data_IF_925831845311
#
_entry.id   IF_925831845311
#
_cell.length_a   1.000
_cell.length_b   1.000
_cell.length_c   1.000
_cell.angle_alpha   90.00
_cell.angle_beta   90.00
_cell.angle_gamma   90.00
#
_symmetry.space_group_name_H-M   'P 1'
#
loop_
_entity.id
_entity.type
_entity.pdbx_description
1 polymer ?
#
# COMPACT_ATOMS: atom_id res chain seq x y z
N UNK A 1 29.94 0.74 12.48
CA UNK A 1 30.51 -0.66 12.85
C UNK A 1 30.06 -0.24 14.73
N UNK A 2 29.31 -0.03 15.32
CA UNK A 2 28.68 0.84 16.55
C UNK A 2 28.71 -0.50 17.07
N UNK A 3 28.48 -2.02 16.80
CA UNK A 3 27.96 -3.08 17.80
C UNK A 3 30.13 -3.38 17.75
N UNK A 4 30.86 -3.33 16.61
CA UNK A 4 32.19 -3.50 17.14
C UNK A 4 33.03 -2.35 17.54
N UNK A 5 32.31 -1.66 18.30
CA UNK A 5 33.58 -0.36 19.33
C UNK A 5 32.52 -0.57 20.80
N UNK A 6 31.71 -1.95 20.96
CA UNK A 6 31.18 -2.33 22.51
C UNK A 6 30.07 -1.49 23.05
N UNK A 7 29.35 -0.59 21.96
CA UNK A 7 28.48 0.12 22.53
C UNK A 7 27.21 -0.88 22.48
N UNK A 8 25.91 -0.50 23.54
CA UNK A 8 24.40 -1.11 23.82
C UNK A 8 23.70 -0.86 22.80
N UNK A 9 23.53 -1.42 21.59
CA UNK A 9 22.53 -1.04 20.99
C UNK A 9 21.09 -1.46 21.26
N UNK A 10 19.57 -0.56 21.54
CA UNK A 10 18.27 -1.27 21.76
C UNK A 10 17.44 -0.87 20.39
N UNK A 11 17.39 -1.70 19.51
CA UNK A 11 16.36 -1.39 18.54
C UNK A 11 14.95 -2.29 18.97
N UNK A 12 13.65 -1.27 18.95
CA UNK A 12 12.34 -1.55 18.57
C UNK A 12 11.80 -1.57 17.68
N UNK A 13 11.39 -2.93 16.80
CA UNK A 13 10.79 -3.38 15.77
C UNK A 13 10.23 -4.68 15.14
N UNK A 14 9.13 -3.85 14.56
CA UNK A 14 8.15 -5.27 14.26
C UNK A 14 8.49 -6.05 12.85
N UNK A 15 9.69 -5.44 12.08
CA UNK A 15 9.91 -6.30 10.72
C UNK A 15 11.38 -6.89 11.45
N UNK A 16 11.48 -8.75 11.55
CA UNK A 16 12.68 -9.20 11.93
C UNK A 16 13.18 -9.21 11.11
N UNK A 17 12.91 -10.01 10.31
CA UNK A 17 14.21 -10.78 9.48
C UNK A 17 15.39 -10.38 8.49
N UNK A 18 15.28 -8.78 9.46
CA UNK A 18 16.65 -8.53 8.69
C UNK A 18 17.50 -8.19 9.94
N UNK A 19 17.14 -8.86 11.17
CA UNK A 19 17.67 -8.36 12.57
C UNK A 19 18.55 -9.60 12.98
N UNK A 20 18.33 -10.75 12.19
CA UNK A 20 18.71 -12.18 12.33
C UNK A 20 20.52 -12.10 12.62
N UNK A 21 21.48 -11.44 12.46
CA UNK A 21 22.79 -11.65 12.54
C UNK A 21 23.41 -10.36 13.48
N UNK A 22 22.28 -9.56 14.21
CA UNK A 22 22.34 -8.51 14.38
C UNK A 22 22.22 -8.44 16.07
N UNK A 23 21.19 -9.07 16.74
CA UNK A 23 20.69 -9.32 17.55
C UNK A 23 21.26 -9.99 18.81
N UNK A 24 21.55 -10.12 19.82
CA UNK A 24 22.10 -11.22 21.05
C UNK A 24 20.42 -11.56 21.71
N UNK A 25 19.77 -10.34 22.01
CA UNK A 25 18.32 -10.69 22.89
C UNK A 25 17.27 -9.88 22.73
N UNK A 26 16.54 -10.56 22.66
CA UNK A 26 14.77 -10.16 22.84
C UNK A 26 14.22 -10.05 23.69
N UNK A 27 13.76 -8.93 23.70
CA UNK A 27 12.43 -8.85 24.82
C UNK A 27 11.42 -8.45 24.21
N UNK A 28 10.37 -9.09 24.61
CA UNK A 28 8.67 -8.75 23.74
C UNK A 28 7.92 -8.41 24.84
N UNK A 29 7.91 -6.45 24.68
CA UNK A 29 6.62 -5.77 24.84
C UNK A 29 5.23 -6.53 24.56
N UNK A 30 4.34 -6.19 25.82
CA UNK A 30 2.35 -6.31 25.44
C UNK A 30 2.14 -5.27 26.21
N UNK A 31 1.12 -4.56 25.68
CA UNK A 31 0.64 -3.65 26.92
C UNK A 31 1.52 -2.85 27.57
N UNK A 32 2.81 -2.57 27.89
CA UNK A 32 3.99 -1.80 28.24
C UNK A 32 4.60 -2.37 29.04
N UNK A 33 4.13 -4.36 29.40
CA UNK A 33 4.71 -4.58 30.14
C UNK A 33 5.87 -5.97 29.54
N UNK A 34 7.02 -6.56 29.84
CA UNK A 34 7.87 -7.72 29.55
C UNK A 34 7.17 -8.59 29.53
N UNK A 35 6.34 -9.50 28.37
CA UNK A 35 6.22 -10.22 28.37
C UNK A 35 6.49 -11.71 28.10
N UNK A 36 8.09 -11.51 27.79
CA UNK A 36 9.30 -12.69 27.76
C UNK A 36 10.68 -11.61 27.05
N UNK A 37 11.36 -12.69 27.60
CA UNK A 37 12.97 -12.25 27.63
C UNK A 37 13.68 -13.58 26.93
N UNK A 38 14.35 -13.77 25.99
CA UNK A 38 15.14 -14.49 25.49
C UNK A 38 16.34 -14.40 24.64
N UNK A 39 16.96 -15.26 24.43
CA UNK A 39 18.41 -15.22 23.54
C UNK A 39 17.95 -15.12 22.10
N UNK A 40 18.56 -14.56 21.39
CA UNK A 40 17.90 -14.25 20.21
C UNK A 40 17.64 -15.61 18.75
N UNK A 41 18.94 -16.72 19.72
CA UNK A 41 18.96 -17.93 18.76
C UNK A 41 17.23 -18.37 19.12
N UNK A 42 17.02 -18.51 20.62
CA UNK A 42 15.33 -18.84 20.63
C UNK A 42 14.14 -18.31 19.51
N UNK A 43 14.37 -17.02 19.03
CA UNK A 43 13.60 -16.51 18.65
C UNK A 43 13.38 -17.03 17.39
N UNK A 44 14.74 -16.93 16.67
CA UNK A 44 15.04 -18.01 15.28
C UNK A 44 14.73 -19.24 15.21
N UNK A 45 14.54 -19.83 16.00
CA UNK A 45 14.48 -21.00 16.35
C UNK A 45 12.79 -21.83 16.68
N UNK A 46 11.84 -20.26 16.56
CA UNK A 46 10.42 -20.68 17.04
C UNK A 46 9.83 -21.32 15.95
N UNK A 47 8.60 -22.22 16.16
CA UNK A 47 8.14 -22.86 14.99
C UNK A 47 7.09 -21.32 14.43
N UNK A 48 6.35 -21.32 13.30
CA UNK A 48 5.61 -20.70 12.45
C UNK A 48 3.68 -20.45 13.77
N UNK A 49 3.74 -21.29 14.12
CA UNK A 49 2.84 -21.27 15.32
C UNK A 49 3.23 -20.34 16.41
N UNK A 50 4.19 -20.79 17.23
CA UNK A 50 4.82 -19.90 18.04
C UNK A 50 4.27 -18.29 17.76
N UNK A 51 5.54 -17.92 16.96
CA UNK A 51 5.82 -16.94 16.25
C UNK A 51 4.62 -16.00 16.02
N UNK A 52 3.32 -16.65 15.07
CA UNK A 52 1.67 -16.07 14.74
C UNK A 52 1.02 -16.07 16.10
N UNK A 53 0.89 -16.75 17.15
CA UNK A 53 0.83 -16.67 18.60
C UNK A 53 0.90 -15.13 19.54
N UNK A 54 2.34 -15.47 19.56
CA UNK A 54 2.94 -14.02 19.88
C UNK A 54 2.64 -12.34 19.00
N UNK A 55 2.21 -12.80 17.68
CA UNK A 55 1.78 -11.60 16.99
C UNK A 55 2.94 -10.65 16.25
N UNK A 56 4.37 -11.87 16.20
CA UNK A 56 5.42 -11.09 15.78
C UNK A 56 5.68 -11.75 13.91
N UNK A 57 5.69 -10.79 13.14
CA UNK A 57 6.36 -10.36 11.93
C UNK A 57 7.43 -11.71 11.46
N UNK A 58 7.39 -11.91 9.93
CA UNK A 58 8.17 -12.96 9.59
C UNK A 58 9.63 -12.98 10.24
N UNK A 59 10.39 -14.16 10.83
CA UNK A 59 11.41 -13.96 11.20
C UNK A 59 11.99 -14.36 9.65
N UNK A 60 11.59 -14.75 8.73
CA UNK A 60 12.36 -15.02 7.76
C UNK A 60 12.40 -14.31 6.21
N UNK A 61 13.45 -14.01 5.46
CA UNK A 61 12.86 -13.08 4.15
C UNK A 61 11.13 -13.28 3.50
N UNK A 62 10.56 -13.10 3.33
CA UNK A 62 9.21 -13.98 2.36
C UNK A 62 9.86 -13.64 0.62
N UNK A 63 9.43 -14.08 0.33
CA UNK A 63 9.88 -14.37 -1.12
C UNK A 63 9.29 -13.47 -1.98
N UNK A 64 9.99 -12.61 -2.86
CA UNK A 64 9.42 -11.60 -3.44
C UNK A 64 8.88 -11.52 -3.94
N UNK A 65 7.24 -10.76 -4.26
CA UNK A 65 6.37 -11.22 -5.53
C UNK A 65 7.12 -10.54 -6.86
N UNK A 66 7.30 -11.26 -8.09
CA UNK A 66 7.66 -10.84 -9.40
C UNK A 66 6.52 -9.95 -9.98
N UNK A 67 6.96 -8.83 -10.09
CA UNK A 67 6.46 -8.09 -10.88
C UNK A 67 6.30 -8.25 -12.17
N UNK A 68 4.32 -7.88 -12.58
CA UNK A 68 3.52 -8.34 -13.61
C UNK A 68 3.92 -6.94 -14.78
N UNK A 69 4.24 -6.60 -14.35
CA UNK A 69 4.93 -5.47 -15.16
C UNK A 69 5.82 -4.28 -14.70
N UNK A 70 6.79 -3.77 -15.61
CA UNK A 70 7.73 -2.82 -15.14
C UNK A 70 7.17 -1.15 -15.96
N UNK A 71 6.84 -0.54 -15.09
CA UNK A 71 7.20 0.49 -16.21
C UNK A 71 8.25 1.30 -16.16
N UNK A 72 8.97 1.78 -17.30
CA UNK A 72 10.09 2.25 -17.90
C UNK A 72 9.46 3.82 -18.27
N UNK A 73 9.96 4.64 -17.40
CA UNK A 73 9.99 6.10 -18.02
C UNK A 73 11.10 6.31 -18.63
N UNK A 74 11.22 6.35 -19.80
CA UNK A 74 11.47 6.65 -21.71
C UNK A 74 11.43 8.32 -21.31
N UNK A 75 12.84 8.93 -21.69
CA UNK A 75 12.76 10.18 -22.03
C UNK A 75 12.63 10.51 -23.48
N UNK A 76 11.88 10.80 -24.09
CA UNK A 76 11.39 11.22 -25.42
C UNK A 76 12.49 12.30 -25.54
N UNK A 77 13.49 12.18 -25.89
CA UNK A 77 15.03 13.08 -26.35
C UNK A 77 15.65 11.98 -27.65
N UNK A 78 15.04 12.15 -28.77
CA UNK A 78 15.42 11.77 -29.80
C UNK A 78 14.34 11.77 -30.87
N UNK A 79 13.64 12.50 -31.60
CA UNK A 79 12.78 12.09 -33.37
C UNK A 79 14.28 12.50 -33.84
N UNK A 80 14.83 11.42 -34.15
CA UNK A 80 15.87 11.28 -35.03
C UNK A 80 15.11 10.09 -36.43
N UNK A 81 14.58 10.27 -37.43
CA UNK A 81 14.18 9.15 -38.44
C UNK A 81 14.73 8.41 -38.54
N UNK A 82 15.03 6.97 -37.77
CA UNK A 82 15.46 6.32 -39.14
C UNK A 82 14.38 4.51 -39.20
N UNK A 83 14.45 4.41 -40.66
CA UNK A 83 13.10 2.99 -40.92
C UNK A 83 14.34 1.40 -40.52
N UNK A 84 13.12 1.28 -39.54
CA UNK A 84 13.22 0.00 -40.00
C UNK A 84 14.15 -0.74 -38.72
N UNK A 85 13.72 -1.40 -37.41
CA UNK A 85 14.03 -2.39 -36.93
C UNK A 85 12.96 -3.24 -36.09
N UNK A 86 13.02 -4.37 -35.86
CA UNK A 86 12.08 -5.20 -35.46
C UNK A 86 11.84 -4.96 -34.28
N UNK A 87 10.92 -4.75 -32.92
CA UNK A 87 10.88 -4.91 -31.82
C UNK A 87 10.92 -6.19 -31.71
N UNK A 88 12.06 -6.88 -30.78
CA UNK A 88 12.02 -7.97 -29.91
C UNK A 88 10.99 -7.81 -28.88
N UNK A 89 9.57 -8.47 -28.93
CA UNK A 89 8.45 -8.45 -27.78
C UNK A 89 9.14 -9.99 -27.43
N UNK A 90 10.03 -10.24 -26.02
CA UNK A 90 10.04 -11.54 -25.54
C UNK A 90 8.91 -12.05 -25.58
N UNK A 91 7.88 -12.88 -26.27
CA UNK A 91 6.95 -13.42 -26.12
C UNK A 91 6.97 -14.65 -24.98
N UNK A 92 7.02 -14.38 -23.32
CA UNK A 92 6.52 -15.58 -22.71
C UNK A 92 5.19 -16.52 -23.19
N UNK A 93 5.19 -17.40 -23.71
CA UNK A 93 4.54 -18.18 -23.91
C UNK A 93 3.57 -18.81 -22.76
N UNK A 94 2.23 -18.42 -22.77
CA UNK A 94 1.45 -19.54 -21.73
C UNK A 94 0.34 -19.61 -22.24
N UNK A 95 0.66 -21.32 -23.10
CA UNK A 95 -0.97 -21.86 -23.54
C UNK A 95 -1.97 -22.34 -22.48
N UNK A 96 -3.04 -22.19 -22.78
CA UNK A 96 -4.09 -22.54 -21.99
C UNK A 96 -4.70 -21.39 -21.36
N UNK A 97 -5.62 -20.57 -21.99
CA UNK A 97 -6.65 -20.35 -21.58
C UNK A 97 -7.78 -19.72 -22.58
N UNK A 98 -7.92 -20.16 -23.83
CA UNK A 98 -8.43 -19.59 -24.60
C UNK A 98 -10.01 -20.00 -24.33
N UNK A 99 -10.85 -19.20 -23.90
CA UNK A 99 -12.31 -18.57 -24.25
C UNK A 99 -12.87 -17.63 -23.15
N UNK A 100 -12.90 -16.25 -23.07
CA UNK A 100 -13.74 -15.63 -22.77
C UNK A 100 -13.27 -14.00 -22.45
N UNK A 101 -11.40 -13.53 -23.65
CA UNK A 101 -11.13 -12.72 -23.52
C UNK A 101 -11.36 -11.36 -24.73
N UNK A 102 -12.56 -11.80 -25.25
CA UNK A 102 -12.61 -10.80 -26.31
C UNK A 102 -13.59 -9.57 -26.11
N UNK A 103 -14.50 -9.72 -25.14
CA UNK A 103 -15.45 -8.92 -24.42
C UNK A 103 -15.81 -8.10 -23.56
N UNK A 104 -14.91 -8.60 -22.41
CA UNK A 104 -14.61 -7.64 -21.35
C UNK A 104 -13.62 -6.36 -21.44
N UNK A 105 -14.38 -4.84 -22.06
CA UNK A 105 -13.95 -3.83 -22.00
C UNK A 105 -12.93 -3.59 -20.29
N UNK A 106 -11.64 -3.15 -20.17
CA UNK A 106 -11.09 -3.27 -19.03
C UNK A 106 -11.65 -2.34 -17.98
N UNK A 107 -12.70 -3.56 -17.05
CA UNK A 107 -13.09 -2.58 -16.06
C UNK A 107 -12.47 -2.55 -14.97
N UNK A 108 -12.23 -1.04 -14.24
CA UNK A 108 -11.31 0.03 -13.81
C UNK A 108 -10.59 0.79 -14.12
N UNK A 109 -9.01 1.12 -13.71
CA UNK A 109 -8.90 2.32 -13.96
C UNK A 109 -7.71 2.76 -14.61
N UNK A 110 -7.86 3.15 -15.94
CA UNK A 110 -6.77 2.87 -17.12
C UNK A 110 -6.19 4.31 -17.10
N UNK A 111 -5.29 4.20 -17.18
CA UNK A 111 -4.49 5.89 -17.73
C UNK A 111 -3.67 5.60 -18.99
N UNK A 112 -3.41 6.54 -19.64
CA UNK A 112 -3.29 6.71 -20.93
C UNK A 112 -1.98 7.75 -20.68
N UNK A 113 -1.28 8.22 -21.83
CA UNK A 113 -0.01 8.87 -21.83
C UNK A 113 0.19 9.90 -20.79
N UNK A 114 0.31 9.18 -19.62
CA UNK A 114 -0.09 10.32 -18.23
C UNK A 114 1.70 10.89 -18.04
N UNK A 115 1.66 11.99 -17.75
CA UNK A 115 2.42 12.82 -17.42
C UNK A 115 2.48 13.70 -16.63
N UNK A 116 3.53 13.80 -15.74
CA UNK A 116 3.70 14.77 -14.57
C UNK A 116 4.58 15.19 -14.24
N UNK A 117 4.98 16.89 -13.53
CA UNK A 117 6.04 17.84 -13.43
C UNK A 117 5.73 18.61 -12.31
N UNK A 118 6.98 18.56 -11.43
CA UNK A 118 6.71 19.64 -10.54
C UNK A 118 7.78 20.61 -11.06
N UNK A 119 7.62 21.84 -11.50
CA UNK A 119 8.21 22.51 -12.11
C UNK A 119 8.53 22.30 -13.52
N UNK A 120 10.26 22.26 -13.55
CA UNK A 120 10.84 21.61 -14.79
C UNK A 120 11.44 20.28 -14.61
N UNK A 121 11.21 19.70 -13.61
CA UNK A 121 11.49 18.13 -12.60
C UNK A 121 9.92 17.60 -13.26
N UNK A 122 10.56 16.37 -14.03
CA UNK A 122 9.26 15.12 -14.60
C UNK A 122 9.78 14.33 -13.76
N UNK A 123 8.52 14.60 -13.66
CA UNK A 123 8.31 12.88 -11.88
C UNK A 123 7.60 11.41 -12.92
N UNK A 124 6.95 11.67 -13.56
CA UNK A 124 5.96 10.31 -14.31
C UNK A 124 5.88 10.71 -15.65
N UNK A 125 6.07 9.67 -15.99
CA UNK A 125 6.12 9.40 -17.79
C UNK A 125 5.03 8.04 -17.76
N UNK A 126 4.18 7.74 -17.57
CA UNK A 126 3.41 6.44 -17.90
C UNK A 126 2.29 6.42 -19.35
N UNK A 127 2.95 5.36 -20.45
CA UNK A 127 2.58 5.12 -21.30
C UNK A 127 1.19 4.87 -21.75
N UNK A 128 1.12 3.67 -20.26
CA UNK A 128 -0.19 2.99 -20.60
C UNK A 128 -0.25 2.27 -19.31
N UNK A 129 -1.04 2.21 -18.39
CA UNK A 129 -1.60 1.86 -17.03
C UNK A 129 -3.13 0.89 -16.87
N UNK A 130 -3.14 0.05 -16.50
CA UNK A 130 -4.58 -0.81 -16.32
C UNK A 130 -4.57 -1.10 -14.34
N UNK A 131 -5.17 -0.54 -13.99
CA UNK A 131 -5.62 -0.82 -12.20
C UNK A 131 -7.22 -1.34 -12.42
N UNK A 132 -7.00 -2.73 -12.16
CA UNK A 132 -8.35 -3.40 -12.84
C UNK A 132 -9.21 -3.18 -10.98
N UNK A 133 -10.89 -3.30 -11.41
CA UNK A 133 -11.44 -3.74 -10.13
C UNK A 133 -11.49 -5.18 -10.13
N UNK A 134 -11.60 -5.62 -8.61
CA UNK A 134 -11.63 -6.83 -8.26
C UNK A 134 -10.55 -7.51 -7.52
N UNK A 135 -9.76 -6.42 -8.20
CA UNK A 135 -8.00 -7.01 -7.32
C UNK A 135 -7.04 -5.65 -6.96
N UNK A 136 -5.99 -6.38 -6.47
CA UNK A 136 -5.21 -5.31 -5.65
C UNK A 136 -4.44 -5.15 -6.49
N UNK A 137 -3.58 -3.81 -7.05
CA UNK A 137 -2.56 -3.93 -7.66
C UNK A 137 -1.29 -3.08 -6.48
N UNK A 138 0.01 -3.83 -6.53
CA UNK A 138 0.72 -3.22 -5.78
C UNK A 138 1.47 -2.42 -6.37
N UNK A 139 2.19 -1.27 -6.23
CA UNK A 139 3.22 -0.22 -6.49
C UNK A 139 4.43 -0.44 -6.04
N UNK A 140 5.25 -0.85 -6.67
CA UNK A 140 6.86 -1.09 -6.20
C UNK A 140 8.20 -0.16 -7.27
N UNK A 141 8.94 0.03 -6.30
CA UNK A 141 10.25 0.61 -7.11
C UNK A 141 10.66 1.34 -5.94
N UNK A 142 12.12 2.00 -6.17
CA UNK A 142 12.79 2.47 -5.19
C UNK A 142 12.10 3.91 -4.97
N UNK A 143 12.92 4.79 -3.91
CA UNK A 143 12.47 5.94 -3.50
C UNK A 143 12.75 7.06 -4.04
N UNK A 144 11.58 7.53 -4.85
CA UNK A 144 11.80 9.16 -5.71
C UNK A 144 11.11 8.39 -7.29
N UNK A 145 11.00 7.16 -7.31
CA UNK A 145 10.20 6.66 -8.46
C UNK A 145 8.82 7.02 -9.04
N UNK A 146 8.60 7.94 -7.97
CA UNK A 146 6.94 8.84 -8.33
C UNK A 146 5.52 8.02 -7.77
N UNK A 147 6.09 7.12 -7.04
CA UNK A 147 5.00 6.00 -6.59
C UNK A 147 3.82 7.31 -5.85
N UNK A 148 4.35 7.94 -4.85
CA UNK A 148 3.39 8.81 -3.84
C UNK A 148 2.83 10.23 -4.80
N UNK A 149 3.62 10.34 -6.22
CA UNK A 149 3.09 11.24 -7.03
C UNK A 149 2.04 10.55 -7.57
N UNK A 150 2.03 9.18 -8.22
CA UNK A 150 0.59 8.29 -8.81
C UNK A 150 0.07 7.99 -7.89
N UNK A 151 0.21 8.25 -6.89
CA UNK A 151 -1.20 7.96 -5.84
C UNK A 151 -1.98 9.31 -6.03
N UNK A 152 -1.53 10.35 -5.59
CA UNK A 152 -1.73 11.78 -5.83
C UNK A 152 -2.64 11.77 -7.32
N UNK A 153 -2.14 11.59 -8.21
CA UNK A 153 -2.63 11.46 -9.13
C UNK A 153 -3.87 10.94 -9.48
N UNK A 154 -3.38 9.40 -9.07
CA UNK A 154 -4.99 8.60 -9.15
C UNK A 154 -6.06 9.16 -8.46
N UNK A 155 -6.22 10.00 -7.05
CA UNK A 155 -7.41 10.19 -6.23
C UNK A 155 -7.47 11.76 -6.79
N UNK A 156 -6.69 12.58 -7.91
CA UNK A 156 -7.20 13.75 -7.73
C UNK A 156 -6.32 14.69 -7.06
N UNK A 157 -5.83 14.87 -6.31
CA UNK A 157 -4.97 15.42 -5.70
C UNK A 157 -4.11 16.40 -6.45
N UNK A 158 -3.22 15.47 -6.98
CA UNK A 158 -2.73 16.13 -8.36
C UNK A 158 -3.22 16.38 -9.87
N UNK A 159 -3.09 17.25 -10.81
CA UNK A 159 -3.49 17.38 -11.93
C UNK A 159 -2.15 17.12 -13.39
N UNK A 160 -2.14 15.86 -12.89
CA UNK A 160 -1.45 14.83 -14.77
C UNK A 160 -2.15 15.57 -16.35
N UNK A 161 -1.06 15.58 -17.29
CA UNK A 161 -1.39 15.19 -18.48
C UNK A 161 -1.71 13.80 -18.82
N UNK A 162 -2.49 13.88 -20.27
CA UNK A 162 -2.90 12.63 -20.45
C UNK A 162 -4.30 12.41 -20.43
N UNK A 163 -4.36 11.21 -20.51
CA UNK A 163 -6.23 10.29 -19.87
C UNK A 163 -6.19 9.37 -19.06
N UNK A 164 -6.85 9.54 -17.85
CA UNK A 164 -7.54 8.51 -16.90
C UNK A 164 -9.19 8.58 -17.27
N UNK A 165 -9.28 6.80 -17.15
CA UNK A 165 -10.57 6.24 -17.63
C UNK A 165 -10.89 5.40 -16.52
N UNK A 166 -11.96 5.75 -15.81
CA UNK A 166 -12.95 4.87 -15.11
C UNK A 166 -14.01 3.57 -15.53
N UNK A 167 -13.89 2.57 -15.78
CA UNK A 167 -14.87 1.60 -16.37
C UNK A 167 -15.06 2.51 -18.16
N UNK A 168 -13.89 2.92 -18.86
CA UNK A 168 -14.07 3.46 -20.36
C UNK A 168 -14.16 4.56 -20.22
N UNK A 169 -15.02 5.52 -19.02
CA UNK A 169 -15.22 6.90 -19.16
C UNK A 169 -14.25 7.76 -18.53
N UNK A 170 -14.31 8.62 -19.00
CA UNK A 170 -12.73 9.81 -18.93
C UNK A 170 -13.09 10.25 -17.40
N UNK A 171 -12.68 10.76 -16.36
CA UNK A 171 -13.14 11.25 -15.28
C UNK A 171 -11.23 12.14 -14.88
N UNK A 172 -12.48 13.13 -14.70
CA UNK A 172 -11.42 14.52 -14.46
C UNK A 172 -10.85 14.80 -13.21
N UNK A 173 -9.79 15.33 -12.34
CA UNK A 173 -9.31 15.37 -11.61
C UNK A 173 -9.77 15.66 -10.36
N UNK A 174 -11.33 16.59 -10.48
CA UNK A 174 -12.27 16.94 -9.47
C UNK A 174 -12.97 15.96 -9.41
N UNK A 175 -13.52 14.73 -10.21
CA UNK A 175 -13.99 13.93 -10.48
C UNK A 175 -13.28 13.04 -9.04
N UNK A 176 -12.26 12.55 -9.64
CA UNK A 176 -11.44 11.73 -9.28
C UNK A 176 -11.27 11.70 -7.22
N UNK A 177 -11.06 13.07 -7.52
CA UNK A 177 -11.14 13.34 -5.82
C UNK A 177 -12.38 13.28 -4.50
N UNK A 178 -13.71 13.17 -5.82
CA UNK A 178 -15.13 12.92 -5.74
C UNK A 178 -14.97 11.09 -4.84
N UNK A 179 -14.55 10.13 -5.69
CA UNK A 179 -14.48 8.56 -6.19
C UNK A 179 -13.07 8.02 -5.65
N UNK A 180 -12.30 9.19 -5.22
CA UNK A 180 -11.50 8.48 -4.92
C UNK A 180 -10.90 8.55 -2.79
N UNK A 181 -10.37 7.77 -2.11
CA UNK A 181 -9.73 7.60 -0.95
C UNK A 181 -8.14 7.09 -0.78
N UNK A 182 -7.86 7.54 -0.04
CA UNK A 182 -6.05 7.73 0.14
C UNK A 182 -5.66 7.64 1.55
N UNK A 183 -5.34 6.62 1.68
CA UNK A 183 -4.41 6.56 3.17
C UNK A 183 -3.25 6.73 3.15
N UNK A 184 -2.88 7.87 3.83
CA UNK A 184 -1.42 8.76 3.27
C UNK A 184 -0.23 7.62 4.37
N UNK A 185 1.00 8.17 3.79
CA UNK A 185 2.09 7.26 4.58
C UNK A 185 2.18 8.06 5.58
N UNK A 186 1.94 9.71 5.74
CA UNK A 186 2.19 10.66 7.18
C UNK A 186 0.69 10.48 7.66
N UNK A 187 0.20 9.48 8.31
CA UNK A 187 -1.32 9.65 8.38
C UNK A 187 -1.69 10.37 9.52
N UNK A 188 -1.05 11.46 10.21
CA UNK A 188 -0.74 12.82 11.06
C UNK A 188 -2.03 13.32 10.13
N UNK A 189 -1.56 13.83 8.94
CA UNK A 189 -1.86 14.60 8.15
C UNK A 189 -3.69 14.13 7.71
N UNK A 190 -3.99 13.51 8.00
CA UNK A 190 -5.42 12.59 8.08
C UNK A 190 -6.53 12.60 8.29
N UNK A 191 -5.81 12.66 10.02
CA UNK A 191 -6.80 12.99 11.33
C UNK A 191 -7.42 13.61 11.82
N UNK A 192 -8.62 14.08 12.08
CA UNK A 192 -9.65 15.45 11.99
C UNK A 192 -10.43 15.29 12.65
N UNK A 193 -10.68 14.37 13.57
CA UNK A 193 -11.61 13.75 14.58
C UNK A 193 -11.59 14.50 16.20
N UNK A 194 -12.59 14.85 16.87
CA UNK A 194 -12.15 14.59 18.10
C UNK A 194 -11.70 13.87 18.82
N UNK A 195 -12.42 12.59 18.61
CA UNK A 195 -12.52 10.87 19.00
C UNK A 195 -12.09 10.13 17.86
N UNK A 196 -11.65 8.61 18.37
CA UNK A 196 -11.34 7.96 17.21
C UNK A 196 -12.86 7.40 16.13
N UNK A 197 -14.18 7.34 17.09
CA UNK A 197 -15.30 7.03 16.76
C UNK A 197 -15.72 7.96 15.83
N UNK A 198 -15.34 9.50 15.78
CA UNK A 198 -15.87 10.46 15.54
C UNK A 198 -15.00 10.36 13.46
N UNK A 199 -13.32 10.25 13.70
CA UNK A 199 -12.87 9.77 12.57
C UNK A 199 -13.52 9.11 11.60
N UNK A 200 -14.38 7.73 12.20
CA UNK A 200 -14.12 6.79 11.35
C UNK A 200 -15.85 7.12 10.85
N UNK A 201 -16.64 8.47 11.08
CA UNK A 201 -17.52 8.85 10.80
C UNK A 201 -17.87 10.31 10.23
N UNK A 202 -16.60 10.61 10.11
CA UNK A 202 -15.90 12.10 9.38
C UNK A 202 -16.64 11.99 7.98
N UNK A 203 -17.58 12.59 7.65
CA UNK A 203 -18.43 12.83 6.27
C UNK A 203 -19.11 12.15 5.81
N UNK A 204 -19.55 11.18 6.72
CA UNK A 204 -20.74 10.76 6.35
C UNK A 204 -22.27 11.67 7.29
N UNK A 205 -23.07 11.24 6.33
CA UNK A 205 -24.23 11.90 6.50
C UNK A 205 -25.03 11.16 7.78
N UNK A 206 -25.46 11.95 8.76
CA UNK A 206 -26.01 11.12 9.95
C UNK A 206 -27.41 10.03 9.48
N UNK A 207 -28.26 10.28 8.63
CA UNK A 207 -28.94 9.52 7.97
C UNK A 207 -28.59 8.48 7.98
N UNK A 208 -27.20 7.92 6.95
CA UNK A 208 -26.50 6.80 6.35
C UNK A 208 -25.49 6.60 7.52
N UNK A 209 -25.19 6.81 8.70
CA UNK A 209 -24.38 6.32 9.99
C UNK A 209 -25.16 4.57 10.32
N UNK A 210 -24.25 4.00 10.22
CA UNK A 210 -24.84 2.57 11.19
C UNK A 210 -23.48 2.44 12.55
N UNK A 211 -24.18 2.92 13.68
CA UNK A 211 -23.41 2.27 14.73
C UNK A 211 -22.90 1.16 15.14
N UNK A 212 -23.73 0.17 14.50
CA UNK A 212 -23.19 -1.49 14.74
C UNK A 212 -21.85 -1.62 13.53
N UNK A 213 -22.59 -1.10 12.51
CA UNK A 213 -20.97 -1.02 11.60
C UNK A 213 -19.85 -0.22 12.37
N UNK A 214 -20.39 0.77 12.90
CA UNK A 214 -18.72 1.67 13.48
C UNK A 214 -18.09 0.10 14.77
N UNK A 215 -19.06 0.43 15.38
CA UNK A 215 -18.49 -0.76 16.47
C UNK A 215 -17.88 -1.81 16.32
N UNK A 216 -18.38 -2.73 15.29
CA UNK A 216 -17.54 -3.96 14.48
C UNK A 216 -16.50 -3.80 13.52
N UNK A 217 -16.07 -2.34 13.18
CA UNK A 217 -14.69 -1.82 12.60
C UNK A 217 -14.13 -1.33 14.18
N UNK A 218 -14.55 -1.22 15.03
CA UNK A 218 -13.85 -0.49 15.88
C UNK A 218 -12.72 -1.97 16.82
N UNK A 219 -13.93 -3.11 16.67
CA UNK A 219 -13.35 -4.29 17.10
C UNK A 219 -12.28 -4.86 16.10
N UNK A 220 -12.63 -5.10 14.81
CA UNK A 220 -11.84 -5.56 13.61
C UNK A 220 -10.49 -4.87 13.67
N UNK A 221 -10.71 -3.64 14.21
CA UNK A 221 -9.16 -2.97 14.38
C UNK A 221 -8.60 -2.97 15.20
N UNK A 222 -9.04 -3.38 16.75
CA UNK A 222 -8.49 -3.30 18.09
C UNK A 222 -8.68 -2.12 18.23
N UNK A 223 -9.49 -1.24 17.99
CA UNK A 223 -9.84 0.58 18.41
C UNK A 223 -10.42 0.56 19.54
N UNK A 224 -11.40 -0.44 20.21
CA UNK A 224 -12.70 -0.51 21.13
C UNK A 224 -12.21 0.57 22.22
N UNK A 225 -10.87 0.38 23.02
CA UNK A 225 -10.55 0.53 23.95
C UNK A 225 -9.69 2.11 23.81
N UNK A 226 -10.26 2.82 22.68
CA UNK A 226 -9.48 4.24 22.20
C UNK A 226 -10.56 4.96 21.74
N UNK A 227 -11.88 3.99 21.87
CA UNK A 227 -12.89 5.31 20.55
C UNK A 227 -13.28 6.14 21.20
N UNK A 228 -12.88 6.53 22.18
CA UNK A 228 -13.30 8.39 22.71
C UNK A 228 -12.14 8.77 23.19
N UNK A 229 -11.25 8.27 22.70
CA UNK A 229 -10.07 9.45 22.95
C UNK A 229 -9.41 10.18 21.52
N UNK A 230 -8.90 11.09 21.78
CA UNK A 230 -8.40 11.79 20.71
C UNK A 230 -7.40 11.41 19.81
N UNK A 231 -7.86 11.26 18.38
CA UNK A 231 -6.72 10.38 17.74
C UNK A 231 -5.33 10.83 17.53
N UNK A 232 -4.99 12.44 18.03
CA UNK A 232 -3.19 12.41 17.91
C UNK A 232 -2.88 11.51 18.98
N UNK A 233 -3.39 11.35 20.45
CA UNK A 233 -3.02 10.65 21.33
C UNK A 233 -2.92 9.19 21.23
N UNK A 234 -3.15 8.67 20.20
CA UNK A 234 -2.71 7.55 19.73
C UNK A 234 -1.04 7.19 19.28
N UNK A 235 -0.66 5.84 19.26
CA UNK A 235 0.30 4.98 19.29
C UNK A 235 0.35 5.41 17.46
N UNK A 236 1.13 5.24 17.13
CA UNK A 236 1.61 5.37 15.27
C UNK A 236 1.05 3.87 14.87
N UNK A 237 1.26 2.82 15.48
CA UNK A 237 0.25 1.60 14.90
C UNK A 237 -1.60 1.72 15.38
N UNK A 238 -1.62 2.29 16.20
CA UNK A 238 -3.00 3.17 16.42
C UNK A 238 -3.75 3.79 15.18
N UNK A 239 -2.97 4.77 15.17
CA UNK A 239 -2.97 6.02 13.91
C UNK A 239 -3.46 5.26 12.68
N UNK A 240 -2.25 4.30 12.33
CA UNK A 240 -2.25 3.85 10.96
C UNK A 240 -3.99 2.55 10.74
N UNK A 241 -4.00 2.03 11.84
CA UNK A 241 -5.23 1.05 11.96
C UNK A 241 -6.53 2.24 12.09
N UNK A 242 -6.68 3.53 12.63
CA UNK A 242 -7.61 4.05 12.29
C UNK A 242 -8.10 4.63 11.45
N UNK A 243 -7.45 5.09 10.34
CA UNK A 243 -7.35 5.27 8.73
C UNK A 243 -8.10 4.59 8.03
N UNK A 244 -6.73 3.15 8.21
CA UNK A 244 -7.12 2.21 7.42
C UNK A 244 -8.33 1.41 7.40
N UNK A 245 -8.82 1.28 8.92
CA UNK A 245 -11.06 1.16 9.45
C UNK A 245 -11.42 2.35 8.63
N UNK A 246 -11.19 3.96 8.67
CA UNK A 246 -11.78 4.79 7.75
C UNK A 246 -12.24 4.63 6.48
N UNK A 247 -11.19 3.65 6.03
CA UNK A 247 -11.67 3.14 4.33
C UNK A 247 -12.81 2.77 4.43
N UNK A 248 -12.89 1.76 5.33
CA UNK A 248 -14.08 0.83 5.09
C UNK A 248 -15.22 1.59 5.37
N UNK A 249 -15.44 2.79 6.14
CA UNK A 249 -16.44 3.02 6.19
C UNK A 249 -17.05 4.38 4.66
N UNK A 250 -15.91 4.61 3.81
CA UNK A 250 -16.56 5.26 3.16
C UNK A 250 -17.17 4.40 1.91
N UNK A 251 -18.02 4.91 0.87
CA UNK A 251 -17.87 4.24 0.20
C UNK A 251 -17.43 4.78 -1.31
N UNK A 252 -16.29 4.32 -2.08
CA UNK A 252 -15.40 5.00 -2.87
C UNK A 252 -14.89 4.38 -3.88
N UNK A 253 -15.05 4.78 -5.37
CA UNK A 253 -14.78 3.61 -6.80
C UNK A 253 -13.52 3.22 -6.63
N UNK A 254 -11.79 4.02 -5.79
CA UNK A 254 -10.94 4.08 -5.99
C UNK A 254 -10.31 3.90 -4.66
N UNK A 255 -9.60 3.12 -4.06
CA UNK A 255 -8.77 2.74 -3.06
C UNK A 255 -7.31 3.09 -3.26
N UNK A 256 -6.25 3.96 -2.41
CA UNK A 256 -4.83 4.02 -2.19
C UNK A 256 -4.43 3.87 -0.99
N UNK A 257 -3.41 2.97 -0.99
CA UNK A 257 -3.04 2.90 0.38
C UNK A 257 -1.39 2.97 0.35
N UNK A 258 -0.84 4.17 0.43
CA UNK A 258 0.24 4.23 0.78
C UNK A 258 1.25 3.84 1.84
N UNK A 259 1.87 3.02 2.06
CA UNK A 259 2.81 2.54 3.06
C UNK A 259 1.78 2.15 4.45
N UNK A 260 0.38 0.84 3.86
CA UNK A 260 -0.05 0.86 4.88
C UNK A 260 0.33 -0.22 6.60
N UNK A 261 1.24 -0.86 6.26
CA UNK A 261 1.73 -1.76 6.96
C UNK A 261 2.94 -1.18 7.67
N UNK A 262 2.70 0.66 7.72
CA UNK A 262 4.34 0.99 8.87
C UNK A 262 3.79 0.78 9.98
N UNK A 263 4.82 0.17 10.92
CA UNK A 263 4.81 0.20 12.42
C UNK A 263 3.73 -0.82 12.85
N UNK A 264 3.36 -1.87 12.40
CA UNK A 264 2.83 -2.89 12.54
C UNK A 264 2.91 -4.64 12.89
N UNK A 265 2.54 -4.87 13.80
CA UNK A 265 2.60 -6.06 13.84
C UNK A 265 1.92 -7.20 12.72
N UNK A 266 2.24 -8.60 13.08
CA UNK A 266 1.52 -9.44 12.49
C UNK A 266 0.07 -9.77 12.44
N UNK A 267 -0.70 -9.60 13.76
CA UNK A 267 -2.06 -9.69 13.76
C UNK A 267 -2.70 -8.45 13.04
N UNK A 268 -2.08 -6.68 13.28
CA UNK A 268 -2.69 -5.80 12.78
C UNK A 268 -2.48 -5.61 11.19
N UNK A 269 -1.06 -6.47 11.02
CA UNK A 269 -0.98 -6.37 9.12
C UNK A 269 -1.80 -7.65 8.91
N UNK A 270 -2.42 -8.34 8.96
CA UNK A 270 -3.06 -9.22 8.31
C UNK A 270 -4.71 -8.81 8.45
N UNK A 271 -4.78 -8.33 9.72
CA UNK A 271 -6.48 -7.52 9.49
C UNK A 271 -6.48 -6.09 8.55
N UNK A 272 -5.31 -5.53 8.20
CA UNK A 272 -5.16 -4.66 7.16
C UNK A 272 -5.09 -4.89 5.77
N UNK A 273 -4.43 -6.34 5.86
CA UNK A 273 -4.44 -7.07 4.15
C UNK A 273 -5.98 -7.57 4.27
N UNK A 274 -6.82 -7.86 5.46
CA UNK A 274 -8.27 -8.62 5.16
C UNK A 274 -8.97 -7.17 4.72
N UNK A 275 -8.71 -6.13 5.05
CA UNK A 275 -9.20 -4.91 4.40
C UNK A 275 -9.56 -4.39 2.89
N UNK A 276 -8.10 -4.10 2.40
CA UNK A 276 -7.56 -4.17 1.40
C UNK A 276 -8.26 -4.98 0.10
N UNK A 277 -8.26 -6.28 1.53
CA UNK A 277 -8.98 -7.78 -0.01
C UNK A 277 -10.43 -7.40 0.05
N UNK A 278 -11.27 -6.92 0.84
CA UNK A 278 -12.49 -6.99 1.11
C UNK A 278 -12.98 -5.83 -0.36
N UNK A 279 -12.31 -4.52 0.02
CA UNK A 279 -12.62 -3.33 -0.65
C UNK A 279 -12.70 -3.76 -2.19
N UNK A 280 -11.73 -4.72 -2.32
CA UNK A 280 -11.45 -5.59 -4.42
C UNK A 280 -12.49 -6.22 -4.42
N UNK A 281 -12.89 -7.20 -3.60
CA UNK A 281 -13.56 -8.39 -3.50
C UNK A 281 -15.12 -7.10 -3.52
N UNK A 282 -14.94 -6.23 -3.07
CA UNK A 282 -16.64 -4.96 -3.34
C UNK A 282 -16.25 -4.60 -4.21
N UNK A 283 -15.31 -4.87 -5.69
CA UNK A 283 -15.74 -4.68 -6.72
C UNK A 283 -15.16 -3.09 -7.41
N UNK A 284 -14.05 -2.31 -6.73
CA UNK A 284 -13.04 -1.61 -6.15
C UNK A 284 -11.95 -1.63 -6.73
N UNK A 285 -11.45 -0.35 -7.53
CA UNK A 285 -9.80 -0.34 -7.54
C UNK A 285 -8.86 -0.02 -6.31
N UNK A 286 -8.18 -1.03 -6.47
CA UNK A 286 -7.45 -1.39 -5.10
C UNK A 286 -5.99 -1.17 -5.21
N UNK A 287 -5.13 -0.18 -5.05
CA UNK A 287 -3.83 -0.21 -5.36
C UNK A 287 -3.04 0.55 -4.28
N UNK A 288 -2.35 -0.18 -3.71
CA UNK A 288 -1.23 -0.31 -2.44
C UNK A 288 0.44 0.18 -2.79
N UNK A 289 0.63 0.80 -2.06
CA UNK A 289 1.97 1.32 -2.29
C UNK A 289 2.87 0.67 -1.03
N UNK A 290 3.63 0.37 -1.32
CA UNK A 290 4.39 -0.80 0.05
C UNK A 290 5.90 -1.04 -0.23
N UNK A 291 7.19 -1.46 0.49
CA UNK A 291 8.15 -2.48 0.58
C UNK A 291 7.88 -3.30 1.16
N UNK A 292 6.84 -3.75 2.17
CA UNK A 292 6.50 -4.71 2.49
C UNK A 292 6.03 -6.02 2.44
N UNK A 293 6.61 -6.84 2.19
CA UNK A 293 6.99 -8.43 1.14
C UNK A 293 5.78 -9.34 1.89
N UNK A 294 5.55 -9.11 3.30
CA UNK A 294 4.77 -9.72 4.03
C UNK A 294 3.02 -9.19 3.48
N UNK A 295 2.75 -7.54 3.58
CA UNK A 295 1.80 -7.08 2.77
C UNK A 295 1.35 -7.43 1.62
N UNK A 296 2.50 -7.24 0.84
CA UNK A 296 2.10 -8.01 -0.66
C UNK A 296 1.89 -9.43 -1.06
N UNK A 297 2.77 -10.60 -0.05
CA UNK A 297 2.18 -11.65 -0.14
C UNK A 297 0.72 -12.25 0.60
N UNK A 298 0.32 -11.22 1.51
CA UNK A 298 -1.01 -11.36 2.15
C UNK A 298 -2.45 -10.64 1.02
N UNK A 299 -2.04 -9.64 0.36
CA UNK A 299 -2.78 -9.02 -0.04
C UNK A 299 -2.97 -8.60 -1.97
N UNK A 300 -1.58 -9.16 -2.34
CA UNK A 300 -1.70 -8.52 -3.47
C UNK A 300 -1.73 -9.31 -4.48
N UNK A 301 -2.64 -8.86 -5.46
CA UNK A 301 -2.56 -9.70 -7.04
C UNK A 301 -2.16 -9.73 -8.15
N UNK A 302 -1.69 -8.35 -8.11
CA UNK A 302 -0.56 -7.65 -8.90
C UNK A 302 0.53 -6.74 -8.70
N UNK A 303 1.59 -7.08 -9.33
CA UNK A 303 2.85 -6.33 -8.62
C UNK A 303 3.02 -5.27 -9.92
N UNK A 304 3.25 -4.16 -10.09
CA UNK A 304 3.37 -3.33 -11.04
C UNK A 304 5.38 -2.27 -10.20
N UNK A 305 6.17 -2.56 -10.86
CA UNK A 305 7.50 -2.16 -10.78
C UNK A 305 7.46 -0.63 -11.74
N UNK A 306 7.53 0.22 -10.97
CA UNK A 306 8.22 2.12 -11.31
C UNK A 306 9.28 2.46 -10.67
N UNK A 307 10.20 2.26 -12.13
CA UNK A 307 11.63 3.15 -12.33
C UNK A 307 11.75 4.35 -12.48
N UNK A 308 12.78 5.11 -11.89
CA UNK A 308 12.87 6.47 -12.01
C UNK A 308 12.98 6.75 -12.98
N UNK A 309 13.01 8.23 -13.58
CA UNK A 309 12.88 8.59 -15.22
C UNK A 309 14.83 8.57 -14.99
N UNK A 310 15.08 8.14 -16.10
CA UNK A 310 16.44 8.28 -16.09
C UNK A 310 16.82 9.39 -16.46
N UNK A 311 17.86 10.67 -15.78
CA UNK A 311 18.47 12.00 -16.36
C UNK A 311 18.99 11.37 -17.68
N UNK A 312 18.97 11.68 -18.63
CA UNK A 312 19.90 12.08 -19.91
C UNK A 312 20.69 13.37 -18.57
N UNK A 313 21.91 12.74 -18.95
CA UNK A 313 23.34 13.89 -18.76
C UNK A 313 23.44 14.75 -19.80
#
# INVERSE_FOLDING_TARGET
DLHASGATMVIAEHRLSYLHDIVDRVILLDGGRIVREMPAAHLWAMSERERTDLGLRALRPVTPMQPSLVLHAEDEGSEKNDQGSTAHTTDISTQNAQDDASTRSARGLVLENLRFSYGSHRVLNIPRLELPRGRVTALVGPNGAGKSTLTRVLVGLERARGTIRLDGRIIRSKERTKLGYVVMQDVHRQLFGAEVREELTLGIPSKDLDDDRVDRILIDHGLTDVAERHPMSLSGGQKQRLVVAAAQMVDKEIYVFDEPSSGLDYRHLHSTAHTIRDLAEADKVVVIVTHDEELLAACADHVVKIQPLTRSL
#
